data_IF_277347006307
#
_entry.id   IF_277347006307
#
_cell.length_a   1.000
_cell.length_b   1.000
_cell.length_c   1.000
_cell.angle_alpha   90.00
_cell.angle_beta   90.00
_cell.angle_gamma   90.00
#
_symmetry.space_group_name_H-M   'P 1'
#
loop_
_entity.id
_entity.type
_entity.pdbx_description
1 polymer ?
#
# COMPACT_ATOMS: atom_id res chain seq x y z
N UNK A 1 6.40 -31.14 27.34
CA UNK A 1 5.18 -30.44 26.80
C UNK A 1 5.67 -28.90 26.92
N UNK A 2 6.96 -28.34 26.49
CA UNK A 2 7.63 -26.97 26.53
C UNK A 2 8.27 -25.82 25.30
N UNK A 3 8.11 -26.39 24.17
CA UNK A 3 8.75 -26.18 23.31
C UNK A 3 8.29 -25.20 22.62
N UNK A 4 6.71 -25.49 22.65
CA UNK A 4 5.79 -24.17 22.16
C UNK A 4 5.49 -23.21 22.01
N UNK A 5 5.83 -22.78 23.51
CA UNK A 5 5.86 -21.38 24.17
C UNK A 5 7.01 -20.60 24.00
N UNK A 6 8.02 -20.83 23.26
CA UNK A 6 9.19 -19.83 23.25
C UNK A 6 9.14 -19.25 22.07
N UNK A 7 8.23 -19.97 20.57
CA UNK A 7 7.77 -19.21 19.74
C UNK A 7 6.79 -18.12 19.93
N UNK A 8 5.76 -18.60 20.63
CA UNK A 8 4.93 -17.90 21.11
C UNK A 8 5.22 -16.44 21.67
N UNK A 9 6.20 -16.92 22.57
CA UNK A 9 6.79 -15.59 23.36
C UNK A 9 7.63 -14.55 22.26
N UNK A 10 8.27 -15.31 21.53
CA UNK A 10 8.94 -14.04 20.41
C UNK A 10 8.13 -13.15 19.78
N UNK A 11 7.42 -14.21 19.13
CA UNK A 11 6.09 -12.84 18.16
C UNK A 11 5.50 -12.45 18.47
N UNK A 12 4.75 -12.88 19.71
CA UNK A 12 3.98 -11.70 21.26
C UNK A 12 4.74 -10.52 21.16
N UNK A 13 6.29 -10.59 21.77
CA UNK A 13 6.82 -9.28 21.35
C UNK A 13 7.27 -8.47 20.25
N UNK A 14 7.43 -9.86 19.15
CA UNK A 14 7.52 -8.69 17.34
C UNK A 14 6.60 -8.11 17.41
N UNK A 15 5.16 -8.66 17.98
CA UNK A 15 3.92 -8.01 17.40
C UNK A 15 3.79 -6.63 18.40
N UNK A 16 4.40 -6.39 19.77
CA UNK A 16 4.09 -5.62 20.59
C UNK A 16 5.26 -4.31 20.02
N UNK A 17 6.50 -4.73 19.65
CA UNK A 17 7.30 -3.46 19.17
C UNK A 17 6.38 -3.32 17.66
N UNK A 18 6.31 -4.03 16.88
CA UNK A 18 5.50 -3.62 15.77
C UNK A 18 4.58 -2.69 15.93
N UNK A 19 3.88 -2.17 16.71
CA UNK A 19 2.68 -1.86 17.56
C UNK A 19 3.10 -0.75 18.00
N UNK A 20 3.91 -0.11 18.77
CA UNK A 20 4.98 0.46 18.73
C UNK A 20 5.07 1.65 17.77
N UNK A 21 5.65 1.14 17.17
CA UNK A 21 6.76 1.87 15.78
C UNK A 21 5.27 2.51 14.98
N UNK A 22 4.22 1.92 14.75
CA UNK A 22 2.75 2.33 14.26
C UNK A 22 2.17 3.21 15.07
N UNK A 23 2.48 3.35 16.08
CA UNK A 23 2.00 4.48 17.10
C UNK A 23 2.70 5.78 16.59
N UNK A 24 3.69 5.55 16.73
CA UNK A 24 5.35 6.54 16.53
C UNK A 24 4.72 6.92 15.40
N UNK A 25 4.59 6.75 14.13
CA UNK A 25 4.09 6.83 12.67
C UNK A 25 2.75 7.95 13.38
N UNK A 26 3.09 9.24 11.90
CA UNK A 26 2.06 10.28 12.11
C UNK A 26 0.82 9.71 11.01
N UNK A 27 -0.51 9.18 12.15
CA UNK A 27 -1.66 8.97 11.24
C UNK A 27 -2.10 10.06 10.31
N UNK A 28 -1.95 10.04 8.81
CA UNK A 28 -2.40 11.20 8.12
C UNK A 28 -3.37 11.44 7.88
N UNK A 29 -3.90 12.99 8.13
CA UNK A 29 -4.66 14.00 7.76
C UNK A 29 -5.77 13.57 6.90
N UNK A 30 -7.21 13.77 7.22
CA UNK A 30 -8.35 13.53 6.21
C UNK A 30 -7.83 14.58 4.90
N UNK A 31 -7.15 15.42 5.16
CA UNK A 31 -6.48 16.45 3.78
C UNK A 31 -5.25 15.80 3.21
N UNK A 32 -4.28 15.78 3.62
CA UNK A 32 -2.94 15.26 3.29
C UNK A 32 -3.85 14.18 2.27
N UNK A 33 -4.28 12.95 3.15
CA UNK A 33 -5.20 11.71 2.08
C UNK A 33 -5.90 11.73 0.97
N UNK A 34 -6.52 12.93 1.07
CA UNK A 34 -7.48 13.42 -0.09
C UNK A 34 -6.68 13.45 -1.24
N UNK A 35 -5.55 14.79 -0.56
CA UNK A 35 -4.74 15.43 -1.78
C UNK A 35 -3.84 14.18 -2.37
N UNK A 36 -3.42 13.12 -1.38
CA UNK A 36 -2.62 12.13 -2.36
C UNK A 36 -3.37 11.08 -3.02
N UNK A 37 -4.72 10.99 -2.70
CA UNK A 37 -5.70 10.23 -3.47
C UNK A 37 -6.25 10.72 -4.77
N UNK A 38 -6.21 12.07 -4.49
CA UNK A 38 -6.72 12.50 -5.84
C UNK A 38 -5.06 13.02 -6.58
N UNK A 39 -4.03 13.62 -6.72
CA UNK A 39 -3.09 12.98 -7.46
C UNK A 39 -2.44 12.02 -7.81
N UNK A 40 -2.70 10.75 -7.34
CA UNK A 40 -2.44 9.19 -7.51
C UNK A 40 -3.29 9.08 -8.51
N UNK A 41 -4.61 8.90 -7.96
CA UNK A 41 -5.73 8.97 -9.05
C UNK A 41 -5.79 9.49 -10.20
N UNK A 42 -5.25 10.88 -10.75
CA UNK A 42 -5.21 11.44 -11.51
C UNK A 42 -3.97 10.81 -12.67
N UNK A 43 -2.88 10.18 -11.90
CA UNK A 43 -1.78 9.78 -12.00
C UNK A 43 -2.02 8.34 -13.19
N UNK A 44 -2.59 7.24 -12.11
CA UNK A 44 -3.07 6.34 -12.71
C UNK A 44 -3.98 6.22 -13.52
N UNK A 45 -5.06 7.36 -13.94
CA UNK A 45 -6.13 7.41 -15.03
C UNK A 45 -5.09 7.84 -16.17
N UNK A 46 -3.98 8.79 -16.30
CA UNK A 46 -3.03 8.89 -17.73
C UNK A 46 -3.04 8.04 -18.21
N UNK A 47 -1.86 7.15 -17.16
CA UNK A 47 -1.07 6.21 -17.73
C UNK A 47 -2.29 5.10 -17.95
N UNK A 48 -3.36 4.88 -17.49
CA UNK A 48 -4.13 3.92 -18.19
C UNK A 48 -4.57 4.27 -19.52
N UNK A 49 -4.90 5.93 -19.73
CA UNK A 49 -5.32 6.30 -20.51
C UNK A 49 -4.14 6.07 -21.99
N UNK A 50 -2.78 6.31 -21.92
CA UNK A 50 -1.41 5.77 -22.62
C UNK A 50 -1.54 4.94 -23.13
N UNK A 51 -1.97 3.92 -21.81
CA UNK A 51 -1.53 2.37 -22.37
C UNK A 51 -2.66 1.79 -22.89
N UNK A 52 -3.58 2.51 -22.94
CA UNK A 52 -5.13 1.89 -23.80
C UNK A 52 -5.32 2.36 -25.30
N UNK A 53 -4.52 3.62 -25.33
CA UNK A 53 -4.82 4.33 -26.57
C UNK A 53 -3.17 3.39 -27.43
N UNK A 54 -2.58 3.11 -27.12
CA UNK A 54 -1.77 2.43 -27.38
C UNK A 54 -2.22 0.75 -27.73
N UNK A 55 -2.62 0.10 -26.99
CA UNK A 55 -3.40 -0.60 -27.07
C UNK A 55 -4.73 -0.89 -28.15
N UNK A 56 -5.32 0.43 -28.79
CA UNK A 56 -6.45 0.26 -29.59
C UNK A 56 -5.43 0.60 -30.94
N UNK A 57 -4.45 1.42 -31.14
CA UNK A 57 -3.75 1.74 -32.43
C UNK A 57 -2.84 0.03 -32.48
N UNK A 58 -2.37 -0.42 -31.68
CA UNK A 58 -1.67 -2.08 -31.85
C UNK A 58 -2.53 -2.62 -32.62
N UNK A 59 -4.17 -2.62 -31.79
CA UNK A 59 -5.54 -3.90 -32.42
C UNK A 59 -6.00 -3.59 -33.70
N UNK A 60 -5.71 -2.10 -34.35
CA UNK A 60 -6.52 -1.54 -35.27
C UNK A 60 -5.56 -1.83 -36.54
N UNK A 61 -3.71 -1.64 -36.13
CA UNK A 61 -2.78 -2.18 -37.11
C UNK A 61 -2.67 -3.77 -37.66
N UNK A 62 -3.72 -4.71 -36.62
CA UNK A 62 -3.38 -5.96 -36.82
C UNK A 62 -4.47 -6.26 -37.42
#
# INVERSE_FOLDING_TARGET
MNQTKGFLRKAKSFIIECKRVLKITKKPNSTEFKTIVKISGLGILVIGLIGFAVQIIATMLK
#
